data_IF_390969163400
#
_entry.id   IF_390969163400
#
_cell.length_a   1.000
_cell.length_b   1.000
_cell.length_c   1.000
_cell.angle_alpha   90.00
_cell.angle_beta   90.00
_cell.angle_gamma   90.00
#
_symmetry.space_group_name_H-M   'P 1'
#
loop_
_entity.id
_entity.type
_entity.pdbx_description
1 polymer ?
#
# COMPACT_ATOMS: atom_id res chain seq x y z
N UNK A 1 -19.93 7.38 7.04
CA UNK A 1 -18.50 7.43 6.01
C UNK A 1 -18.37 5.99 6.03
N UNK A 2 -18.53 4.78 6.85
CA UNK A 2 -17.89 3.39 6.89
C UNK A 2 -18.50 2.78 5.32
N UNK A 3 -17.73 1.95 4.82
CA UNK A 3 -17.94 0.85 3.43
C UNK A 3 -17.91 2.22 2.11
N UNK A 4 -17.02 3.49 1.97
CA UNK A 4 -17.20 4.22 1.45
C UNK A 4 -15.82 4.51 0.85
N UNK A 5 -15.53 5.10 0.02
CA UNK A 5 -14.87 5.70 -0.97
C UNK A 5 -14.72 6.84 -0.86
N UNK A 6 -13.92 7.92 -0.48
CA UNK A 6 -13.84 9.40 0.03
C UNK A 6 -12.96 9.92 -1.25
N UNK A 7 -13.71 11.08 -2.40
CA UNK A 7 -12.85 11.24 -3.20
C UNK A 7 -12.30 12.62 -2.59
N UNK A 8 -10.93 12.56 -3.38
CA UNK A 8 -10.20 13.94 -2.45
C UNK A 8 -8.47 13.32 -2.31
N UNK A 9 -7.86 14.58 -1.90
CA UNK A 9 -6.66 14.57 -1.52
C UNK A 9 -6.30 14.17 -0.13
N UNK A 10 -5.87 13.38 0.29
CA UNK A 10 -5.28 12.97 1.73
C UNK A 10 -5.19 13.88 2.61
N UNK A 11 -4.17 14.74 2.74
CA UNK A 11 -4.34 16.20 3.46
C UNK A 11 -5.49 16.86 3.73
N UNK A 12 -6.85 16.79 2.72
CA UNK A 12 -7.99 17.58 2.67
C UNK A 12 -8.79 16.42 3.00
N UNK A 13 -8.71 15.28 3.29
CA UNK A 13 -10.01 14.64 4.28
C UNK A 13 -9.35 13.87 5.11
N UNK A 14 -8.26 13.59 5.85
CA UNK A 14 -7.92 13.27 6.74
C UNK A 14 -8.52 14.39 8.02
N UNK A 15 -8.28 15.31 7.87
CA UNK A 15 -8.98 16.44 9.25
C UNK A 15 -10.53 16.20 9.39
N UNK A 16 -10.88 15.94 8.45
CA UNK A 16 -12.86 15.65 8.66
C UNK A 16 -13.01 14.71 8.89
N UNK A 17 -12.36 13.54 9.73
CA UNK A 17 -12.50 12.35 10.29
C UNK A 17 -11.93 12.41 11.74
N UNK A 18 -13.21 11.73 12.44
CA UNK A 18 -13.12 12.26 14.12
C UNK A 18 -11.34 11.71 14.74
N UNK A 19 -11.67 12.06 15.84
CA UNK A 19 -10.43 11.84 16.50
C UNK A 19 -10.91 9.94 16.84
N UNK A 20 -9.79 9.36 17.42
CA UNK A 20 -9.87 7.86 17.44
C UNK A 20 -11.02 7.34 16.95
N UNK A 21 -11.15 7.49 15.78
CA UNK A 21 -12.56 6.39 15.40
C UNK A 21 -11.44 5.81 14.50
N UNK A 22 -10.74 4.91 13.95
CA UNK A 22 -10.34 4.26 13.40
C UNK A 22 -9.78 3.20 13.81
N UNK A 23 -9.71 1.62 13.58
CA UNK A 23 -8.81 0.67 13.99
C UNK A 23 -7.52 0.43 13.78
N UNK A 24 -7.63 0.36 12.87
CA UNK A 24 -6.42 0.15 11.77
C UNK A 24 -6.42 0.62 10.54
N UNK A 25 -4.95 1.68 10.25
CA UNK A 25 -4.50 2.24 9.35
C UNK A 25 -3.66 0.86 8.66
N UNK A 26 -4.42 0.92 7.17
CA UNK A 26 -3.38 -0.09 6.39
C UNK A 26 -3.31 0.79 4.78
N UNK A 27 -1.82 1.07 4.20
CA UNK A 27 -1.89 1.72 3.15
C UNK A 27 -0.10 1.64 2.68
N UNK A 28 -0.86 2.17 1.63
CA UNK A 28 0.44 2.18 0.28
C UNK A 28 0.87 3.62 -0.30
N UNK A 29 1.49 4.45 0.00
CA UNK A 29 1.40 6.15 -0.36
C UNK A 29 2.43 5.87 -1.55
N UNK A 30 2.35 7.01 -1.88
CA UNK A 30 3.32 7.59 -3.10
C UNK A 30 4.59 7.41 -2.33
N UNK A 31 6.06 6.89 -3.38
CA UNK A 31 7.43 6.69 -2.75
C UNK A 31 8.73 7.44 -3.28
N UNK A 32 8.11 8.59 -4.07
CA UNK A 32 8.89 9.69 -4.87
C UNK A 32 9.71 8.93 -5.79
N UNK A 33 9.28 7.59 -6.51
CA UNK A 33 10.01 6.96 -6.98
C UNK A 33 9.97 7.03 -8.66
N UNK A 34 8.83 8.30 -8.90
CA UNK A 34 8.52 8.29 -10.20
C UNK A 34 10.34 9.31 -11.19
N UNK A 35 10.79 8.97 -12.24
CA UNK A 35 11.45 9.78 -12.37
C UNK A 35 11.12 10.35 -14.01
N UNK A 36 10.69 11.71 -14.33
CA UNK A 36 10.11 12.96 -15.24
C UNK A 36 11.02 12.06 -16.92
N UNK A 37 10.54 11.72 -17.62
CA UNK A 37 11.05 11.44 -18.95
C UNK A 37 11.77 10.39 -18.78
N UNK A 38 12.55 9.39 -18.02
CA UNK A 38 12.81 8.17 -17.78
C UNK A 38 12.21 7.25 -18.58
N UNK A 39 12.00 7.16 -19.79
CA UNK A 39 11.28 6.32 -21.08
C UNK A 39 12.28 5.09 -21.36
N UNK A 40 12.17 3.88 -20.79
CA UNK A 40 13.72 3.01 -21.00
C UNK A 40 13.31 2.05 -22.64
N UNK A 41 13.03 2.43 -23.66
CA UNK A 41 12.50 1.30 -24.49
C UNK A 41 13.73 -0.15 -24.97
N UNK A 42 12.60 -0.82 -24.45
CA UNK A 42 13.33 -2.46 -24.65
C UNK A 42 14.02 -2.98 -25.82
N UNK A 43 13.70 -2.27 -27.26
CA UNK A 43 14.26 -2.20 -28.09
C UNK A 43 16.23 -1.91 -28.14
N UNK A 44 16.65 -1.16 -27.70
CA UNK A 44 17.78 -0.82 -26.81
C UNK A 44 18.29 -1.88 -26.21
N UNK A 45 18.03 -3.07 -25.64
CA UNK A 45 18.31 -3.58 -25.23
C UNK A 45 18.88 -5.03 -26.22
N UNK A 46 20.43 -5.12 -26.70
CA UNK A 46 20.85 -6.42 -27.09
C UNK A 46 20.42 -7.70 -26.67
N UNK A 47 19.73 -8.06 -27.18
CA UNK A 47 18.94 -9.31 -26.08
C UNK A 47 18.10 -9.90 -27.79
N UNK A 48 19.56 -11.01 -28.25
CA UNK A 48 18.63 -11.80 -29.47
C UNK A 48 17.79 -12.74 -28.83
N UNK A 49 17.39 -12.95 -27.64
CA UNK A 49 16.21 -14.30 -27.34
C UNK A 49 14.99 -13.34 -27.33
N UNK A 50 15.00 -12.22 -26.91
CA UNK A 50 13.51 -11.27 -26.67
C UNK A 50 13.06 -11.00 -28.14
N UNK A 51 13.91 -11.22 -29.32
CA UNK A 51 13.72 -11.08 -30.96
C UNK A 51 12.36 -12.09 -31.65
N UNK A 52 12.38 -12.88 -30.77
CA UNK A 52 11.49 -14.66 -30.91
C UNK A 52 10.12 -13.81 -30.83
N UNK A 53 9.41 -12.91 -30.13
CA UNK A 53 8.17 -12.71 -30.16
C UNK A 53 7.99 -11.20 -30.58
N UNK A 54 7.52 -11.54 -32.12
CA UNK A 54 7.08 -10.40 -32.71
C UNK A 54 5.78 -9.63 -32.32
N UNK A 55 5.85 -9.26 -30.76
CA UNK A 55 5.41 -8.33 -29.76
C UNK A 55 5.57 -6.75 -29.59
N UNK A 56 4.82 -5.89 -30.05
CA UNK A 56 5.42 -4.56 -30.02
C UNK A 56 6.10 -4.37 -28.48
N UNK A 57 7.82 -3.36 -28.88
CA UNK A 57 7.90 -2.99 -27.64
C UNK A 57 7.42 -2.50 -26.53
N UNK A 58 6.71 -2.44 -25.56
CA UNK A 58 6.23 -1.51 -24.60
C UNK A 58 7.65 -1.09 -23.97
N UNK A 59 7.17 0.57 -23.82
CA UNK A 59 8.13 1.51 -23.68
C UNK A 59 7.95 1.18 -21.92
N UNK A 60 8.91 0.96 -21.12
CA UNK A 60 8.95 1.15 -19.79
C UNK A 60 8.97 2.62 -19.26
N UNK A 61 7.52 2.93 -19.00
CA UNK A 61 7.22 4.64 -18.42
C UNK A 61 7.35 4.57 -16.44
N UNK A 62 8.13 5.07 -16.36
CA UNK A 62 8.83 5.48 -14.91
C UNK A 62 8.29 6.16 -14.11
N UNK A 63 7.43 6.69 -15.40
CA UNK A 63 6.58 8.33 -14.56
C UNK A 63 4.64 7.53 -14.11
N UNK A 64 4.78 7.35 -12.51
CA UNK A 64 3.86 6.80 -11.81
C UNK A 64 2.84 8.07 -11.80
N UNK A 65 3.12 9.26 -12.63
CA UNK A 65 1.87 10.31 -12.36
C UNK A 65 1.93 11.36 -11.32
N UNK A 66 1.40 12.81 -11.80
CA UNK A 66 1.86 13.80 -10.70
C UNK A 66 1.68 13.52 -9.36
N UNK A 67 1.17 12.46 -8.68
CA UNK A 67 1.06 12.07 -7.54
C UNK A 67 2.68 12.01 -6.57
N UNK A 68 3.16 11.34 -7.02
CA UNK A 68 4.76 10.78 -7.09
C UNK A 68 6.14 12.06 -7.49
N UNK A 69 5.29 13.08 -7.65
CA UNK A 69 6.24 13.89 -7.95
C UNK A 69 6.50 14.97 -6.53
N UNK A 70 7.95 14.96 -6.01
CA UNK A 70 8.41 16.26 -5.48
C UNK A 70 9.21 16.98 -5.62
N UNK A 71 9.53 18.09 -5.30
CA UNK A 71 10.44 19.18 -5.52
C UNK A 71 11.68 18.50 -5.16
N UNK A 72 11.79 18.24 -3.66
CA UNK A 72 12.94 17.73 -2.77
C UNK A 72 12.13 16.30 -2.14
N UNK A 73 13.65 15.85 -1.67
CA UNK A 73 13.19 14.36 -0.47
C UNK A 73 12.57 15.00 0.88
N UNK A 74 13.70 16.57 1.03
CA UNK A 74 12.67 17.21 2.48
C UNK A 74 11.18 17.28 2.22
N UNK A 75 10.82 18.04 1.31
CA UNK A 75 9.60 18.11 0.55
C UNK A 75 8.33 16.92 1.14
N UNK A 76 9.23 15.70 0.43
CA UNK A 76 8.46 14.22 0.18
C UNK A 76 8.16 14.23 2.01
N UNK A 77 9.03 14.18 3.04
CA UNK A 77 9.05 13.61 4.20
C UNK A 77 7.94 14.83 4.99
N UNK A 78 8.31 16.24 4.64
CA UNK A 78 7.44 17.27 5.40
C UNK A 78 5.71 16.83 5.11
N UNK A 79 5.31 16.16 3.67
CA UNK A 79 4.70 15.50 3.09
C UNK A 79 3.58 14.44 3.55
N UNK A 80 4.74 13.54 3.97
CA UNK A 80 4.83 12.17 4.93
C UNK A 80 4.15 12.42 6.65
N UNK A 81 4.88 13.25 6.77
CA UNK A 81 4.69 13.80 8.58
C UNK A 81 3.56 14.48 8.43
N UNK A 82 2.89 15.10 7.81
CA UNK A 82 1.40 15.53 7.61
C UNK A 82 0.12 14.93 7.75
N UNK A 83 0.76 13.75 6.37
CA UNK A 83 -0.54 12.71 6.66
C UNK A 83 -0.09 11.43 7.53
N UNK A 84 0.55 11.16 8.03
CA UNK A 84 1.29 10.42 9.32
C UNK A 84 0.48 10.65 10.56
N UNK A 85 0.56 11.98 10.81
CA UNK A 85 -0.01 13.29 11.74
C UNK A 85 -1.56 12.93 12.35
N UNK A 86 -2.60 12.73 11.21
CA UNK A 86 -3.52 12.77 10.87
C UNK A 86 -3.83 11.59 10.91
N UNK A 87 -3.50 10.70 10.35
CA UNK A 87 -3.12 9.03 10.46
C UNK A 87 -3.33 8.62 11.92
N UNK A 88 -2.06 8.99 12.37
CA UNK A 88 -1.97 8.58 14.34
C UNK A 88 -3.77 9.66 14.91
N UNK A 89 -3.77 10.76 14.79
CA UNK A 89 -4.94 11.84 15.15
C UNK A 89 -6.32 10.22 15.14
N UNK A 90 -6.34 10.05 13.97
CA UNK A 90 -8.13 9.16 13.62
C UNK A 90 -7.82 8.02 14.50
N UNK A 91 -6.31 7.06 14.61
CA UNK A 91 -5.93 6.28 14.89
C UNK A 91 -6.92 5.84 16.47
N UNK A 92 -7.22 5.10 16.65
CA UNK A 92 -7.66 4.65 18.04
C UNK A 92 -6.64 4.45 19.04
N UNK A 93 -6.84 4.23 20.15
CA UNK A 93 -5.27 3.89 21.35
C UNK A 93 -4.91 2.82 21.13
N UNK A 94 -5.56 1.88 20.89
CA UNK A 94 -5.22 0.56 20.77
C UNK A 94 -4.77 0.09 19.00
N UNK A 95 -4.92 0.63 18.02
CA UNK A 95 -5.17 1.15 16.78
C UNK A 95 -4.03 0.52 16.20
N UNK A 96 -3.63 -0.23 15.23
CA UNK A 96 -2.47 -0.50 14.38
C UNK A 96 -2.56 0.03 13.38
N UNK A 97 -1.19 1.09 12.78
CA UNK A 97 -0.71 1.62 11.41
C UNK A 97 0.36 0.54 11.01
N UNK A 98 0.03 0.36 9.74
CA UNK A 98 0.93 -0.45 8.48
C UNK A 98 1.27 0.69 7.18
N UNK A 99 1.90 0.73 6.57
CA UNK A 99 2.35 1.21 5.76
C UNK A 99 3.30 0.63 4.95
N UNK A 100 3.21 0.73 3.75
CA UNK A 100 4.50 0.23 3.20
C UNK A 100 5.20 1.31 2.66
N UNK A 101 6.64 1.35 2.57
CA UNK A 101 7.57 2.71 2.12
C UNK A 101 8.46 1.86 1.41
N UNK A 102 9.07 2.92 1.12
CA UNK A 102 10.58 2.93 -0.33
C UNK A 102 11.48 2.82 0.97
N UNK A 103 12.37 1.27 0.07
CA UNK A 103 13.60 1.09 1.50
C UNK A 103 14.62 2.12 1.45
N UNK A 104 14.76 3.23 0.26
CA UNK A 104 15.80 4.29 0.92
C UNK A 104 15.31 5.23 2.08
N UNK A 105 14.02 5.24 1.83
CA UNK A 105 13.39 6.00 3.27
C UNK A 105 13.03 5.40 4.60
N UNK A 106 12.66 4.48 4.62
CA UNK A 106 12.15 2.83 5.55
C UNK A 106 12.82 3.83 7.24
N UNK A 107 13.84 4.04 7.62
CA UNK A 107 14.45 4.78 8.65
C UNK A 107 13.75 6.06 9.12
N UNK A 108 14.09 6.68 8.09
CA UNK A 108 13.16 8.40 8.17
C UNK A 108 12.00 8.04 8.53
N UNK A 109 11.11 7.34 7.64
CA UNK A 109 9.90 6.84 8.00
C UNK A 109 9.13 6.42 9.23
N UNK A 110 10.45 5.35 10.16
CA UNK A 110 9.83 5.12 10.90
C UNK A 110 10.36 6.06 12.43
N UNK A 111 11.36 7.23 12.10
CA UNK A 111 11.69 8.09 12.98
C UNK A 111 10.42 9.38 12.71
N UNK A 112 9.72 9.47 11.63
CA UNK A 112 8.23 9.90 11.72
C UNK A 112 7.22 9.40 12.43
N UNK A 113 7.24 8.15 12.52
CA UNK A 113 5.75 7.28 13.06
C UNK A 113 6.41 7.76 14.83
N UNK A 114 7.48 7.34 15.02
CA UNK A 114 8.08 7.60 16.20
C UNK A 114 7.39 8.66 17.27
N UNK A 115 7.29 9.87 16.26
CA UNK A 115 6.55 11.11 16.53
C UNK A 115 5.26 11.13 17.39
N UNK A 116 4.63 10.21 16.84
CA UNK A 116 3.25 10.04 17.03
C UNK A 116 2.69 8.96 17.65
N UNK A 117 3.13 7.83 17.26
CA UNK A 117 3.36 6.42 17.92
C UNK A 117 4.44 5.96 18.19
N UNK A 118 4.58 4.39 17.92
CA UNK A 118 5.39 3.49 18.35
C UNK A 118 5.56 2.45 17.53
N UNK A 119 6.81 2.57 16.98
CA UNK A 119 7.29 1.72 15.93
C UNK A 119 7.42 0.25 16.29
N UNK A 120 7.00 -0.94 16.07
CA UNK A 120 6.82 -2.15 16.74
C UNK A 120 7.88 -3.36 15.70
N UNK A 121 7.69 -3.61 14.53
CA UNK A 121 8.55 -3.87 13.73
C UNK A 121 8.67 -3.37 12.36
N UNK A 122 9.82 -3.56 11.60
CA UNK A 122 9.61 -3.29 10.35
C UNK A 122 9.17 -5.19 9.56
N UNK A 123 7.84 -5.54 8.52
CA UNK A 123 7.51 -6.24 7.38
C UNK A 123 8.12 -6.37 6.28
N UNK A 124 7.88 -7.30 6.10
CA UNK A 124 8.69 -7.69 4.26
C UNK A 124 7.93 -8.62 4.01
N UNK A 125 7.74 -7.73 3.02
CA UNK A 125 6.91 -8.70 1.48
C UNK A 125 7.74 -8.89 0.43
N UNK A 126 8.14 -10.35 0.74
CA UNK A 126 8.97 -11.01 -0.32
C UNK A 126 8.28 -11.60 -1.42
N UNK A 127 8.36 -10.86 -2.55
CA UNK A 127 8.03 -11.25 -4.32
C UNK A 127 8.35 -12.45 -4.73
N UNK A 128 7.95 -13.83 -4.77
CA UNK A 128 8.42 -15.29 -5.04
C UNK A 128 8.45 -14.79 -7.09
N UNK A 129 8.29 -14.08 -7.06
CA UNK A 129 8.50 -13.96 -9.33
C UNK A 129 8.56 -12.61 -9.62
N UNK A 130 9.72 -11.51 -8.71
CA UNK A 130 10.09 -10.52 -8.99
C UNK A 130 9.96 -9.86 -10.74
N UNK A 131 10.46 -8.70 -10.57
CA UNK A 131 10.50 -7.86 -12.41
C UNK A 131 11.96 -8.48 -12.52
N UNK A 132 12.30 -9.39 -13.67
CA UNK A 132 13.61 -9.27 -13.81
C UNK A 132 14.62 -8.12 -13.95
N UNK A 133 15.57 -8.28 -13.40
CA UNK A 133 16.24 -6.98 -13.86
C UNK A 133 16.99 -7.19 -15.26
N UNK A 134 16.45 -5.73 -16.29
CA UNK A 134 16.51 -5.48 -17.41
C UNK A 134 17.99 -5.62 -18.16
N UNK A 135 18.90 -5.06 -17.12
CA UNK A 135 20.33 -4.69 -17.45
C UNK A 135 21.41 -5.45 -16.95
N UNK A 136 20.91 -6.93 -16.17
CA UNK A 136 21.98 -7.66 -15.62
C UNK A 136 22.97 -7.39 -15.06
N UNK A 137 22.92 -5.87 -14.23
CA UNK A 137 24.17 -5.14 -13.64
C UNK A 137 23.69 -5.51 -12.16
N UNK A 138 22.35 -6.17 -11.61
CA UNK A 138 22.14 -6.30 -9.85
C UNK A 138 21.22 -7.74 -9.90
N UNK A 139 21.38 -7.26 -8.56
CA UNK A 139 19.89 -7.84 -7.73
C UNK A 139 18.49 -7.74 -8.20
N UNK A 140 17.56 -8.93 -8.46
CA UNK A 140 16.59 -8.68 -8.57
C UNK A 140 15.61 -7.82 -7.22
N UNK A 141 15.01 -6.83 -7.56
CA UNK A 141 14.11 -5.99 -6.09
C UNK A 141 13.13 -6.62 -5.77
N UNK A 142 12.96 -7.92 -4.80
CA UNK A 142 12.25 -8.89 -4.65
C UNK A 142 11.46 -8.84 -2.78
N UNK A 143 11.92 -7.95 -2.63
CA UNK A 143 11.29 -7.53 -1.14
C UNK A 143 10.61 -5.87 -1.27
N UNK A 144 9.65 -5.73 -0.38
CA UNK A 144 9.41 -4.33 -0.12
C UNK A 144 9.18 -4.38 1.44
N UNK A 145 9.31 -3.39 1.86
CA UNK A 145 9.32 -2.94 3.18
C UNK A 145 7.66 -2.40 3.65
N UNK A 146 7.86 -2.86 5.07
CA UNK A 146 6.52 -2.24 5.93
C UNK A 146 6.65 -1.71 7.05
N UNK A 147 6.59 -0.65 7.40
CA UNK A 147 6.46 -0.62 9.21
C UNK A 147 5.28 -0.92 9.77
N UNK A 148 5.05 -1.11 11.12
CA UNK A 148 4.06 -1.22 11.62
C UNK A 148 4.25 -0.77 13.12
N UNK A 149 3.85 -0.26 13.33
CA UNK A 149 3.64 0.77 14.59
C UNK A 149 2.12 0.57 14.98
N UNK A 150 1.84 1.25 16.37
CA UNK A 150 0.78 1.40 17.43
C UNK A 150 0.83 2.75 17.94
N UNK A 151 -0.53 3.47 17.79
CA UNK A 151 -0.56 4.87 18.44
C UNK A 151 -0.01 4.91 19.95
N UNK A 152 0.23 3.68 21.19
CA UNK A 152 0.56 4.38 22.33
C UNK A 152 1.25 3.03 22.49
N UNK A 153 2.62 3.30 23.42
CA UNK A 153 3.44 2.26 23.83
C UNK A 153 3.16 1.65 25.07
N UNK A 154 3.21 0.21 24.71
CA UNK A 154 2.54 -0.55 26.00
C UNK A 154 0.87 -0.62 25.53
N UNK A 155 0.16 0.17 25.06
CA UNK A 155 -1.23 -0.22 25.10
C UNK A 155 -1.69 -1.64 24.19
N UNK A 156 -2.81 -2.44 24.81
CA UNK A 156 -3.05 -3.38 24.28
C UNK A 156 -3.56 -3.15 22.82
N UNK A 157 -2.96 -3.53 21.81
CA UNK A 157 -3.05 -3.53 20.46
C UNK A 157 -3.46 -4.98 20.18
N UNK A 158 -4.61 -4.79 19.00
CA UNK A 158 -4.90 -6.19 18.07
C UNK A 158 -3.30 -6.60 17.74
N UNK A 159 -3.46 -8.50 18.27
CA UNK A 159 -2.59 -8.94 17.53
C UNK A 159 -3.43 -10.31 17.82
N UNK A 160 -3.90 -11.28 16.78
CA UNK A 160 -4.15 -11.87 16.52
C UNK A 160 -3.57 -13.93 16.81
N UNK A 161 -2.50 -13.56 17.75
CA UNK A 161 -1.99 -14.81 17.98
C UNK A 161 -2.25 -16.07 17.50
N UNK A 162 -3.89 -16.28 18.07
CA UNK A 162 -4.31 -17.40 18.10
C UNK A 162 -4.37 -17.81 16.47
N UNK A 163 -4.14 -17.29 15.51
CA UNK A 163 -3.69 -17.64 13.94
C UNK A 163 -2.26 -18.54 14.16
N UNK A 164 -1.58 -18.46 14.95
CA UNK A 164 -0.17 -18.85 14.98
C UNK A 164 0.77 -18.04 15.16
N UNK A 165 2.28 -18.27 15.37
CA UNK A 165 3.40 -17.53 15.90
C UNK A 165 3.82 -16.97 14.21
N UNK A 166 3.71 -16.03 13.71
CA UNK A 166 4.53 -15.63 12.46
C UNK A 166 5.62 -15.21 12.63
N UNK A 167 6.53 -14.93 11.28
CA UNK A 167 7.54 -13.90 10.77
C UNK A 167 7.29 -13.04 10.50
N UNK A 168 7.94 -12.06 10.95
CA UNK A 168 7.89 -10.35 10.07
C UNK A 168 8.20 -10.60 8.77
N UNK A 169 7.38 -11.59 7.84
CA UNK A 169 7.10 -12.15 6.87
C UNK A 169 6.13 -12.72 5.89
N UNK A 170 6.33 -11.91 4.57
CA UNK A 170 4.87 -12.86 4.02
C UNK A 170 5.70 -12.86 2.69
N UNK A 171 5.12 -13.89 1.45
CA UNK A 171 5.83 -14.42 0.20
C UNK A 171 4.33 -14.86 -0.45
N UNK A 172 4.74 -13.77 -1.61
CA UNK A 172 3.79 -13.90 -2.43
C UNK A 172 4.12 -13.49 -3.78
N UNK A 173 3.64 -13.88 -4.42
CA UNK A 173 4.02 -12.98 -6.51
C UNK A 173 3.44 -12.15 -5.98
N UNK A 174 3.67 -11.07 -7.13
CA UNK A 174 2.86 -9.64 -7.81
C UNK A 174 1.77 -10.32 -8.19
N UNK A 175 1.05 -9.28 -8.54
CA UNK A 175 0.14 -9.38 -9.01
C UNK A 175 0.01 -9.79 -10.77
N UNK A 176 -0.64 -10.79 -10.72
CA UNK A 176 -0.76 -11.36 -12.21
C UNK A 176 -1.98 -11.64 -12.87
N UNK A 177 -1.91 -12.05 -13.86
CA UNK A 177 -3.36 -12.18 -14.64
C UNK A 177 -4.90 -11.68 -14.23
N UNK A 178 -5.73 -12.18 -13.59
CA UNK A 178 -6.94 -11.78 -13.26
C UNK A 178 -7.32 -10.97 -11.69
N UNK A 179 -5.59 -11.38 -11.08
CA UNK A 179 -5.45 -10.20 -10.03
C UNK A 179 -5.00 -8.76 -10.87
N UNK A 180 -4.35 -8.77 -11.49
CA UNK A 180 -3.62 -7.47 -11.74
C UNK A 180 -4.68 -6.56 -12.72
N UNK A 181 -4.57 -5.45 -11.91
CA UNK A 181 -5.88 -4.24 -12.99
C UNK A 181 -5.05 -3.52 -13.46
N UNK A 182 -5.49 -2.18 -14.00
CA UNK A 182 -4.71 -1.20 -14.85
C UNK A 182 -3.73 -0.50 -13.75
N UNK A 183 -3.59 -1.01 -12.55
CA UNK A 183 -3.10 0.06 -11.30
C UNK A 183 -1.59 -0.46 -11.83
N UNK A 184 -0.66 0.67 -11.83
CA UNK A 184 0.53 0.52 -11.84
C UNK A 184 1.62 -0.63 -10.66
N UNK A 185 1.06 0.24 -9.23
CA UNK A 185 1.66 -0.56 -8.22
C UNK A 185 0.90 -1.41 -7.11
N UNK A 186 0.02 -1.90 -7.88
CA UNK A 186 -1.57 -2.89 -7.23
C UNK A 186 -0.18 -3.85 -6.16
N UNK A 187 -0.61 -3.97 -4.86
CA UNK A 187 -0.76 -4.87 -4.06
C UNK A 187 -1.32 -5.82 -4.28
N UNK A 188 -0.45 -7.53 -3.97
CA UNK A 188 -1.13 -8.48 -4.04
C UNK A 188 -2.72 -8.72 -2.62
N UNK A 189 -3.50 -8.87 -2.97
CA UNK A 189 -4.58 -9.29 -2.16
C UNK A 189 -3.98 -10.42 -0.92
N UNK A 190 -3.49 -11.87 -0.98
CA UNK A 190 -3.19 -12.18 -0.12
C UNK A 190 -2.14 -11.80 1.19
N UNK A 191 -1.47 -10.67 0.50
CA UNK A 191 -0.40 -9.84 1.66
C UNK A 191 -1.07 -8.73 2.12
N UNK A 192 -2.47 -8.34 2.02
CA UNK A 192 -2.92 -6.90 2.66
C UNK A 192 -4.17 -8.42 3.55
N UNK A 193 -4.20 -9.42 3.06
CA UNK A 193 -5.46 -10.03 3.85
C UNK A 193 -4.81 -10.78 5.31
N UNK A 194 -3.52 -11.09 5.08
CA UNK A 194 -2.74 -11.54 5.97
C UNK A 194 -2.51 -10.12 7.24
N UNK A 195 -2.42 -9.13 6.82
CA UNK A 195 -2.26 -8.30 7.70
C UNK A 195 -3.54 -7.53 8.37
N UNK A 196 -4.40 -7.92 8.01
CA UNK A 196 -5.80 -7.30 8.49
C UNK A 196 -5.96 -9.01 9.32
N UNK A 197 -6.23 -9.89 8.85
CA UNK A 197 -5.81 -11.11 9.66
C UNK A 197 -5.32 -11.13 11.55
N UNK A 198 -3.98 -10.53 11.32
CA UNK A 198 -3.60 -10.44 12.48
C UNK A 198 -3.69 -8.83 13.03
N UNK A 199 -3.54 -7.93 12.38
CA UNK A 199 -3.59 -6.52 13.13
C UNK A 199 -5.15 -6.63 13.44
N UNK A 200 -6.34 -6.44 12.79
CA UNK A 200 -7.71 -6.18 13.34
C UNK A 200 -8.64 -7.33 13.73
N UNK A 201 -9.44 -6.90 14.32
CA UNK A 201 -10.91 -7.75 14.12
C UNK A 201 -12.39 -8.06 13.54
N UNK A 202 -12.77 -8.61 13.18
CA UNK A 202 -14.17 -8.25 12.89
C UNK A 202 -14.93 -7.10 12.87
N UNK A 203 -15.40 -6.75 12.18
CA UNK A 203 -16.28 -5.12 11.94
C UNK A 203 -15.10 -3.95 12.60
N UNK A 204 -13.92 -4.17 12.76
CA UNK A 204 -12.89 -2.92 12.83
C UNK A 204 -13.15 -1.98 11.50
N UNK A 205 -12.75 -0.99 11.88
CA UNK A 205 -12.93 0.09 10.85
C UNK A 205 -11.50 0.54 10.29
N UNK A 206 -10.80 -0.06 9.38
CA UNK A 206 -9.72 -0.13 8.47
C UNK A 206 -9.81 1.58 7.57
N UNK A 207 -8.87 1.71 7.69
CA UNK A 207 -8.56 3.32 7.07
C UNK A 207 -7.31 3.03 5.94
N UNK A 208 -7.53 3.38 5.09
CA UNK A 208 -6.54 3.71 3.67
C UNK A 208 -6.62 5.05 2.70
N UNK A 209 -5.52 5.72 3.70
CA UNK A 209 -6.16 7.06 2.93
C UNK A 209 -5.06 7.13 1.32
N UNK A 210 -4.74 6.38 0.79
CA UNK A 210 -4.11 6.40 -0.32
C UNK A 210 -4.62 4.61 -1.09
N UNK A 211 -6.06 4.43 -1.24
CA UNK A 211 -6.54 3.14 -1.38
C UNK A 211 -6.21 2.66 -3.02
N UNK A 212 -6.15 3.53 -4.20
CA UNK A 212 -5.33 3.49 -5.42
C UNK A 212 -6.45 2.23 -6.03
N UNK A 213 -5.93 0.96 -6.46
CA UNK A 213 -7.26 -0.13 -6.91
C UNK A 213 -8.17 -0.83 -5.98
N UNK A 214 -8.20 -0.45 -4.88
CA UNK A 214 -8.76 -0.95 -3.67
C UNK A 214 -8.71 -2.29 -3.12
N UNK A 215 -7.42 -2.32 -3.07
CA UNK A 215 -7.59 -4.17 -2.43
C UNK A 215 -7.46 -4.32 -0.79
N UNK A 216 -7.32 -3.36 -0.21
CA UNK A 216 -7.50 -3.13 1.04
C UNK A 216 -9.36 -3.18 1.44
N UNK A 217 -9.55 -2.09 0.46
CA UNK A 217 -11.47 -2.38 0.76
C UNK A 217 -12.16 -3.77 0.13
N UNK A 218 -11.67 -4.43 -0.75
CA UNK A 218 -11.65 -5.78 -1.12
C UNK A 218 -11.61 -6.85 0.30
N UNK A 219 -10.16 -6.61 0.41
CA UNK A 219 -9.59 -7.45 1.29
C UNK A 219 -10.31 -7.32 2.98
N UNK A 220 -10.90 -5.98 3.19
CA UNK A 220 -11.87 -5.65 4.48
C UNK A 220 -13.39 -6.76 4.28
N UNK A 221 -13.85 -6.18 3.22
CA UNK A 221 -15.20 -7.28 2.86
C UNK A 221 -15.23 -8.86 2.77
N UNK A 222 -13.87 -9.13 2.17
CA UNK A 222 -13.70 -10.75 2.28
C UNK A 222 -13.61 -11.22 3.84
N UNK A 223 -13.30 -10.00 4.27
CA UNK A 223 -12.85 -10.58 6.17
C UNK A 223 -13.80 -9.94 7.17
N UNK A 224 -14.79 -9.76 6.74
CA UNK A 224 -15.98 -9.22 7.37
C UNK A 224 -15.59 -7.95 8.45
N UNK A 225 -14.90 -7.06 7.72
CA UNK A 225 -13.96 -5.75 8.17
C UNK A 225 -15.20 -4.56 7.73
N UNK A 226 -14.77 -3.37 8.49
CA UNK A 226 -15.28 -2.39 7.58
C UNK A 226 -13.80 -1.38 7.06
N UNK A 227 -14.71 -0.24 6.02
CA UNK A 227 -13.60 0.32 5.19
C UNK A 227 -13.67 1.48 5.17
N UNK A 228 -12.65 2.70 5.39
CA UNK A 228 -13.12 4.13 4.82
C UNK A 228 -11.98 4.19 3.91
N UNK A 229 -11.79 4.57 2.35
CA UNK A 229 -10.66 4.59 1.53
C UNK A 229 -10.77 6.10 1.27
N UNK A 230 -9.49 6.59 0.77
CA UNK A 230 -9.30 8.12 0.14
C UNK A 230 -9.11 8.05 -0.78
N UNK A 231 -9.00 8.20 -2.26
CA UNK A 231 -8.64 8.26 -3.89
C UNK A 231 -8.51 9.54 -4.28
N UNK A 232 -8.12 9.94 -4.99
CA UNK A 232 -7.59 11.47 -5.97
C UNK A 232 -8.25 11.03 -7.10
N UNK A 233 -8.14 9.76 -7.67
CA UNK A 233 -8.52 9.68 -9.08
C UNK A 233 -10.13 8.98 -9.08
N UNK A 234 -10.88 9.65 -10.47
CA UNK A 234 -12.38 8.69 -10.19
C UNK A 234 -12.08 7.41 -10.87
N UNK A 235 -10.85 7.22 -12.02
CA UNK A 235 -10.49 6.12 -12.44
C UNK A 235 -10.61 4.95 -11.40
N UNK A 236 -9.61 4.94 -10.45
CA UNK A 236 -9.78 3.89 -9.44
C UNK A 236 -10.51 3.82 -8.25
N UNK A 237 -11.52 4.72 -8.04
CA UNK A 237 -12.23 4.64 -7.13
C UNK A 237 -13.33 4.04 -7.88
N UNK A 238 -13.37 3.98 -9.36
CA UNK A 238 -14.56 3.14 -10.78
C UNK A 238 -14.17 1.85 -10.33
N UNK A 239 -12.92 1.64 -10.59
CA UNK A 239 -12.31 0.12 -10.30
C UNK A 239 -12.27 -0.06 -8.62
N UNK A 240 -12.37 0.45 -7.64
CA UNK A 240 -11.91 -0.35 -6.32
C UNK A 240 -14.21 -0.45 -6.27
N UNK A 241 -14.48 0.28 -6.74
CA UNK A 241 -16.33 -0.06 -6.55
C UNK A 241 -16.80 -1.60 -7.60
N UNK A 242 -15.95 -1.40 -8.79
CA UNK A 242 -16.42 -2.75 -9.87
C UNK A 242 -15.51 -4.13 -9.05
N UNK A 243 -14.60 -4.20 -7.82
CA UNK A 243 -13.96 -4.80 -7.40
C UNK A 243 -14.85 -5.29 -6.12
N UNK A 244 -15.08 -4.63 -5.38
CA UNK A 244 -16.22 -4.75 -4.00
C UNK A 244 -17.33 -5.10 -5.02
N UNK A 245 -18.08 -4.67 -5.34
CA UNK A 245 -19.35 -5.79 -6.31
C UNK A 245 -19.33 -6.80 -6.37
N UNK A 246 -18.12 -7.75 -7.02
CA UNK A 246 -17.78 -8.55 -7.51
C UNK A 246 -17.70 -9.86 -6.12
N UNK A 247 -16.99 -9.29 -5.48
CA UNK A 247 -16.85 -9.95 -3.81
C UNK A 247 -18.67 -10.06 -3.53
N UNK A 248 -18.80 -8.99 -3.25
CA UNK A 248 -19.97 -8.89 -2.64
C UNK A 248 -21.22 -10.01 -3.33
N UNK A 249 -21.10 -10.30 -4.69
CA UNK A 249 -21.97 -11.03 -5.20
C UNK A 249 -21.43 -12.65 -4.95
N UNK A 250 -20.14 -12.91 -4.33
CA UNK A 250 -19.70 -14.39 -4.25
C UNK A 250 -20.10 -14.95 -2.49
N UNK A 251 -20.30 -13.90 -1.68
CA UNK A 251 -20.64 -13.83 -0.24
C UNK A 251 -22.04 -14.65 -0.12
N UNK A 252 -22.86 -13.82 -1.12
CA UNK A 252 -24.37 -13.95 -1.08
C UNK A 252 -24.61 -14.94 -2.47
#
# INVERSE_FOLDING_TARGET
MINKIIQGHALNVLPKLPDNYVDMILTDPPYMISQKGLKINRTNIQNRSLRRSGKNSKVLDYDFGEWDHFESREKFLEWTEKWVKECFRVLKDAGNFVSFFSKSDISHFEDILNKYGHVRQTIIWHKTNPVPQIFKVGFMSSVEFMSWATKQKGAKHTFNYKLGQHHNFIETPICMGKERKRHPTQKPLKAIRWLIEYLSNKNDIILDPFLGSGTTAVACIELDRRFIGIEIKQEYIDMSYKRIARVQQRIF
#
